data_IF_701124049310
#
_entry.id   IF_701124049310
#
_cell.length_a   1.000
_cell.length_b   1.000
_cell.length_c   1.000
_cell.angle_alpha   90.00
_cell.angle_beta   90.00
_cell.angle_gamma   90.00
#
_symmetry.space_group_name_H-M   'P 1'
#
loop_
_entity.id
_entity.type
_entity.pdbx_description
1 polymer ?
#
# COMPACT_ATOMS: atom_id res chain seq x y z
N UNK A 1 -23.46 7.04 14.50
CA UNK A 1 -23.06 6.98 13.74
C UNK A 1 -21.68 7.36 12.69
N UNK A 2 -20.35 6.77 12.70
CA UNK A 2 -20.00 6.80 11.51
C UNK A 2 -20.74 6.14 10.57
N UNK A 3 -21.29 7.07 9.88
CA UNK A 3 -22.24 6.38 8.99
C UNK A 3 -21.35 5.71 7.90
N UNK A 4 -21.57 4.25 7.58
CA UNK A 4 -20.97 3.81 6.18
C UNK A 4 -20.55 4.39 4.81
N UNK A 5 -21.39 5.46 4.75
CA UNK A 5 -20.25 6.64 3.87
C UNK A 5 -18.79 6.53 3.98
N UNK A 6 -19.38 7.06 5.17
CA UNK A 6 -17.51 7.29 5.44
C UNK A 6 -16.54 6.79 5.65
N UNK A 7 -17.28 4.76 5.77
CA UNK A 7 -16.37 3.53 5.30
C UNK A 7 -15.62 3.79 4.59
N UNK A 8 -16.80 3.96 3.64
CA UNK A 8 -16.71 3.86 2.08
C UNK A 8 -15.71 4.66 1.51
N UNK A 9 -15.70 5.84 2.28
CA UNK A 9 -14.68 7.19 1.46
C UNK A 9 -13.10 6.61 2.05
N UNK A 10 -12.77 6.42 2.87
CA UNK A 10 -11.92 5.54 3.78
C UNK A 10 -11.35 4.80 3.14
N UNK A 11 -12.58 3.42 2.64
CA UNK A 11 -12.30 2.10 1.46
C UNK A 11 -11.52 2.98 0.30
N UNK A 12 -11.88 3.95 -0.41
CA UNK A 12 -11.25 4.45 -1.41
C UNK A 12 -9.82 5.33 -1.76
N UNK A 13 -9.98 6.36 -0.17
CA UNK A 13 -8.45 6.71 -0.14
C UNK A 13 -7.69 5.43 -0.06
N UNK A 14 -7.79 4.80 0.69
CA UNK A 14 -6.45 3.72 0.80
C UNK A 14 -6.49 2.45 -0.34
N UNK A 15 -7.63 2.40 -1.15
CA UNK A 15 -7.01 1.77 -2.46
C UNK A 15 -6.37 2.85 -3.68
N UNK A 16 -6.77 3.83 -3.25
CA UNK A 16 -5.59 5.21 -4.04
C UNK A 16 -4.58 5.50 -3.78
N UNK A 17 -3.97 5.09 -2.34
CA UNK A 17 -3.29 4.45 -1.40
C UNK A 17 -2.34 3.44 -2.32
N UNK A 18 -2.57 2.46 -2.03
CA UNK A 18 -2.35 1.45 -2.62
C UNK A 18 -2.11 0.90 -4.07
N UNK A 19 -2.64 1.67 -5.30
CA UNK A 19 -2.55 2.41 -6.66
C UNK A 19 -1.37 3.23 -6.26
N UNK A 20 -1.07 3.94 -5.48
CA UNK A 20 0.25 5.21 -5.90
C UNK A 20 1.71 4.02 -5.33
N UNK A 21 1.24 3.27 -3.95
CA UNK A 21 2.24 2.51 -3.59
C UNK A 21 2.62 1.55 -4.64
N UNK A 22 1.86 0.91 -5.56
CA UNK A 22 2.00 0.02 -6.81
C UNK A 22 3.11 0.50 -7.68
N UNK A 23 2.30 1.77 -8.02
CA UNK A 23 3.38 2.46 -8.90
C UNK A 23 4.85 2.94 -8.63
N UNK A 24 4.94 3.58 -7.37
CA UNK A 24 6.01 3.50 -7.03
C UNK A 24 7.02 2.49 -6.86
N UNK A 25 6.65 1.46 -6.37
CA UNK A 25 7.28 0.08 -6.43
C UNK A 25 7.61 -0.33 -7.59
N UNK A 26 6.72 -0.14 -8.22
CA UNK A 26 7.20 -0.49 -9.84
C UNK A 26 8.46 0.13 -10.36
N UNK A 27 8.64 1.58 -10.37
CA UNK A 27 9.34 2.62 -10.72
C UNK A 27 10.69 2.00 -9.78
N UNK A 28 10.99 1.74 -8.28
CA UNK A 28 12.04 1.41 -7.55
C UNK A 28 12.18 -0.12 -7.77
N UNK A 29 11.40 -0.61 -8.66
CA UNK A 29 12.22 -1.88 -8.51
C UNK A 29 12.86 -2.19 -10.41
N UNK A 30 12.26 -1.17 -11.16
CA UNK A 30 13.41 -1.21 -12.54
C UNK A 30 14.37 0.11 -12.16
N UNK A 31 14.26 0.86 -11.20
CA UNK A 31 15.68 1.61 -10.61
C UNK A 31 16.63 0.22 -10.49
N UNK A 32 16.54 -0.15 -9.54
CA UNK A 32 17.29 -1.23 -8.58
C UNK A 32 17.57 -2.21 -9.66
N UNK A 33 17.26 -2.84 -10.89
CA UNK A 33 17.51 -2.58 -11.99
C UNK A 33 18.88 -3.04 -12.50
N UNK A 34 18.13 -1.04 -13.02
CA UNK A 34 19.27 -0.37 -13.53
C UNK A 34 20.14 -0.45 -13.26
N UNK A 35 20.50 -0.11 -11.63
CA UNK A 35 21.57 0.36 -10.64
C UNK A 35 22.41 -1.32 -10.35
N UNK A 36 22.13 -2.62 -10.40
CA UNK A 36 22.34 -3.46 -10.53
C UNK A 36 23.48 -3.97 -11.71
N UNK A 37 23.06 -3.89 -12.86
CA UNK A 37 22.81 -3.73 -14.31
C UNK A 37 24.16 -2.99 -14.10
N UNK A 38 24.49 -1.90 -14.20
CA UNK A 38 25.61 -0.91 -14.16
C UNK A 38 26.47 -1.07 -13.46
N UNK A 39 26.58 -1.86 -12.33
CA UNK A 39 27.58 -2.35 -11.27
C UNK A 39 28.06 -3.15 -11.82
N UNK A 40 27.24 -4.69 -12.67
CA UNK A 40 28.04 -5.77 -13.27
C UNK A 40 28.51 -5.11 -14.06
N UNK A 41 28.43 -4.14 -14.60
CA UNK A 41 29.10 -3.13 -16.71
C UNK A 41 30.32 -3.01 -16.32
N UNK A 42 30.68 -2.63 -14.85
CA UNK A 42 32.33 -2.04 -14.42
C UNK A 42 32.00 -0.68 -14.66
N UNK A 43 30.81 0.60 -14.95
CA UNK A 43 31.31 1.78 -15.63
C UNK A 43 31.57 2.24 -14.01
N UNK A 44 32.86 2.82 -14.39
CA UNK A 44 34.21 2.38 -12.63
C UNK A 44 33.71 4.00 -12.21
N UNK A 45 32.18 4.26 -12.01
CA UNK A 45 31.95 5.27 -10.92
C UNK A 45 31.75 4.62 -9.62
N UNK A 46 32.20 5.19 -8.37
CA UNK A 46 32.27 4.73 -7.22
C UNK A 46 30.33 5.05 -6.58
N UNK A 47 29.86 6.01 -7.50
CA UNK A 47 28.45 6.23 -7.04
C UNK A 47 27.41 5.02 -6.88
N UNK A 48 27.70 4.42 -7.94
CA UNK A 48 26.66 3.01 -7.81
C UNK A 48 26.28 2.08 -6.85
N UNK A 49 27.10 1.99 -6.02
CA UNK A 49 26.70 1.27 -4.66
C UNK A 49 26.02 2.36 -3.56
N UNK A 50 25.87 3.19 -3.59
CA UNK A 50 25.44 4.78 -2.73
C UNK A 50 24.19 4.55 -3.20
N UNK A 51 23.77 4.53 -4.36
CA UNK A 51 22.33 4.50 -5.41
C UNK A 51 21.97 3.68 -4.99
N UNK A 52 22.11 2.26 -5.33
CA UNK A 52 21.48 1.15 -4.93
C UNK A 52 20.82 1.03 -3.34
N UNK A 53 21.82 1.54 -2.61
CA UNK A 53 21.33 1.68 -0.82
C UNK A 53 20.75 2.73 -0.56
N UNK A 54 20.52 3.58 -1.83
CA UNK A 54 19.05 4.56 -1.42
C UNK A 54 17.57 3.64 -1.86
N UNK A 55 18.08 3.26 -3.10
CA UNK A 55 16.85 2.33 -3.51
C UNK A 55 16.40 0.94 -2.81
N UNK A 56 17.33 0.66 -2.14
CA UNK A 56 16.99 -0.39 -0.94
C UNK A 56 16.17 0.36 -0.07
N UNK A 57 16.69 1.30 0.40
CA UNK A 57 16.40 2.02 1.36
C UNK A 57 14.61 2.06 1.16
N UNK A 58 14.51 2.82 0.49
CA UNK A 58 13.64 3.79 -0.36
C UNK A 58 12.04 2.22 -0.36
N UNK A 59 13.06 0.92 -0.86
CA UNK A 59 11.65 0.09 -1.28
C UNK A 59 11.46 -0.84 0.73
N UNK A 60 12.04 -0.70 1.19
CA UNK A 60 12.15 -1.11 2.40
C UNK A 60 10.77 -0.38 3.31
N UNK A 61 11.08 1.30 2.86
CA UNK A 61 9.66 1.98 3.20
C UNK A 61 8.42 1.86 3.03
N UNK A 62 9.05 1.69 1.37
CA UNK A 62 7.37 1.20 0.71
C UNK A 62 6.77 -0.12 1.07
N UNK A 63 7.46 -0.89 1.44
CA UNK A 63 7.06 -2.35 2.25
C UNK A 63 6.15 -2.18 3.08
N UNK A 64 7.42 -1.48 4.57
CA UNK A 64 6.41 -0.68 4.94
C UNK A 64 5.23 -0.59 5.22
N UNK A 65 4.99 0.72 4.39
CA UNK A 65 3.68 1.32 4.38
C UNK A 65 2.52 0.71 3.16
N UNK A 66 3.11 -0.30 2.56
CA UNK A 66 2.19 -1.50 1.84
C UNK A 66 1.61 -2.23 2.84
N UNK A 67 2.29 -2.79 4.03
CA UNK A 67 1.73 -3.49 5.35
C UNK A 67 0.50 -2.62 6.05
N UNK A 68 0.83 -1.36 6.41
CA UNK A 68 0.37 -0.83 6.94
C UNK A 68 -1.24 -0.59 6.01
N UNK A 69 -0.97 -0.44 5.13
CA UNK A 69 -2.44 -0.18 4.11
C UNK A 69 -2.86 -1.48 3.71
N UNK A 70 -2.53 -2.90 3.83
CA UNK A 70 -3.09 -4.00 4.27
C UNK A 70 -3.89 -4.11 5.34
N UNK A 71 -3.22 -3.97 6.86
CA UNK A 71 -4.07 -3.79 8.25
C UNK A 71 -4.92 -2.79 7.98
N UNK A 72 -4.90 -1.66 7.56
CA UNK A 72 -5.90 -0.39 7.05
C UNK A 72 -7.19 -1.37 5.93
N UNK A 73 -6.99 -1.96 5.05
CA UNK A 73 -8.09 -2.19 4.43
C UNK A 73 -8.65 -3.76 5.27
N UNK A 74 -8.03 -4.20 5.69
CA UNK A 74 -8.51 -5.46 6.28
C UNK A 74 -9.50 -5.31 8.04
N UNK A 75 -9.47 -4.05 8.82
CA UNK A 75 -10.02 -3.32 9.21
C UNK A 75 -11.28 -2.59 8.81
N UNK A 76 -10.98 -1.70 7.93
CA UNK A 76 -11.98 -1.03 6.56
C UNK A 76 -13.07 -2.11 6.73
N UNK A 77 -12.39 -3.52 6.42
CA UNK A 77 -13.34 -4.17 5.52
C UNK A 77 -14.46 -5.26 6.21
N UNK A 78 -13.37 -5.19 7.99
CA UNK A 78 -14.37 -5.83 9.20
C UNK A 78 -15.31 -4.56 9.69
N UNK A 79 -14.94 -3.50 9.89
CA UNK A 79 -15.97 -2.53 10.00
C UNK A 79 -17.23 -2.47 9.28
N UNK A 80 -16.81 -2.06 8.12
CA UNK A 80 -17.80 -2.77 6.73
C UNK A 80 -18.97 -3.42 7.00
N UNK A 81 -18.66 -4.91 7.11
CA UNK A 81 -19.13 -6.26 7.80
C UNK A 81 -19.97 -5.87 8.92
N UNK A 82 -19.38 -5.78 9.88
CA UNK A 82 -19.97 -5.56 11.11
C UNK A 82 -21.06 -4.53 11.13
N UNK A 83 -20.91 -3.40 10.21
CA UNK A 83 -22.03 -2.52 9.97
C UNK A 83 -22.99 -3.05 9.23
N UNK A 84 -22.97 -3.63 8.40
CA UNK A 84 -23.89 -4.13 7.69
C UNK A 84 -24.62 -5.50 8.17
N UNK A 85 -23.82 -6.32 9.20
CA UNK A 85 -24.44 -6.99 9.92
C UNK A 85 -25.49 -6.25 10.85
N UNK A 86 -25.15 -5.89 11.78
CA UNK A 86 -25.84 -4.74 12.70
C UNK A 86 -26.86 -4.50 11.83
N UNK A 87 -26.92 -3.84 10.39
CA UNK A 87 -28.23 -3.50 9.90
C UNK A 87 -29.02 -4.31 9.51
N UNK A 88 -28.62 -5.34 9.27
CA UNK A 88 -29.69 -6.78 8.71
C UNK A 88 -30.00 -7.19 10.03
N UNK A 89 -29.39 -7.42 11.27
CA UNK A 89 -30.29 -8.12 12.45
C UNK A 89 -31.23 -6.93 13.04
N UNK A 90 -31.03 -5.08 12.65
CA UNK A 90 -32.04 -4.40 12.95
C UNK A 90 -32.85 -4.53 12.77
N UNK A 91 -33.07 -4.74 11.30
CA UNK A 91 -34.33 -5.10 10.10
C UNK A 91 -35.14 -6.66 10.25
N UNK A 92 -34.45 -7.45 11.25
CA UNK A 92 -35.21 -8.48 10.98
C UNK A 92 -36.16 -8.24 12.43
N UNK A 93 -35.36 -8.10 13.23
CA UNK A 93 -36.77 -7.30 14.47
C UNK A 93 -37.62 -6.56 14.46
N UNK A 94 -37.69 -5.69 13.22
CA UNK A 94 -38.90 -5.10 12.76
C UNK A 94 -40.24 -5.66 11.77
N UNK A 95 -39.78 -6.92 11.45
CA UNK A 95 -40.63 -7.51 11.47
C UNK A 95 -41.20 -9.00 11.74
#
# INVERSE_FOLDING_TARGET
>A
MLARHKLIEAMIDNNLRQLKFDSARGGADIERACALRDIERGTGDPEPAERLAEIDRRIAQLELEHRNLIAEREWLNRSLLEFDDQAAANGRFLT
#
